data_IF_100784451975
#
_entry.id   IF_100784451975
#
_cell.length_a   1.000
_cell.length_b   1.000
_cell.length_c   1.000
_cell.angle_alpha   90.00
_cell.angle_beta   90.00
_cell.angle_gamma   90.00
#
_symmetry.space_group_name_H-M   'P 1'
#
loop_
_entity.id
_entity.type
_entity.pdbx_description
1 polymer ?
#
# COMPACT_ATOMS: atom_id res chain seq x y z
N UNK A 1 19.67 23.49 8.49
CA UNK A 1 18.20 22.77 7.73
C UNK A 1 18.02 22.01 7.16
N UNK A 2 17.33 20.51 7.58
CA UNK A 2 16.94 19.21 7.29
C UNK A 2 16.24 19.29 6.44
N UNK A 3 16.15 18.75 5.15
CA UNK A 3 15.03 18.84 4.12
C UNK A 3 14.32 17.98 4.57
N UNK A 4 12.62 18.50 4.84
CA UNK A 4 11.41 17.78 4.62
C UNK A 4 11.61 16.21 3.63
N UNK A 5 11.37 15.14 3.71
CA UNK A 5 12.03 13.79 3.14
C UNK A 5 10.93 12.40 3.90
N UNK A 6 9.78 12.43 3.28
CA UNK A 6 9.17 11.11 3.40
C UNK A 6 9.26 10.15 2.04
N UNK A 7 9.32 8.94 2.79
CA UNK A 7 9.85 7.52 1.75
C UNK A 7 9.30 6.81 2.42
N UNK A 8 8.74 5.81 1.69
CA UNK A 8 8.31 3.86 1.67
C UNK A 8 9.40 3.10 1.26
N UNK A 9 10.24 2.56 2.16
CA UNK A 9 11.11 1.69 0.93
C UNK A 9 10.09 0.40 1.67
N UNK A 10 9.86 -0.59 0.30
CA UNK A 10 8.90 -1.62 -0.03
C UNK A 10 9.26 -2.55 -1.39
N UNK A 11 9.45 -3.80 -1.25
CA UNK A 11 9.27 -4.57 -2.16
C UNK A 11 7.91 -4.77 -2.93
N UNK A 12 8.04 -4.79 -3.66
CA UNK A 12 6.25 -5.27 -4.20
C UNK A 12 6.14 -6.53 -4.27
N UNK A 13 4.33 -5.88 -3.21
CA UNK A 13 3.53 -6.86 -3.08
C UNK A 13 3.08 -8.25 -4.42
N UNK A 14 3.57 -9.08 -4.48
CA UNK A 14 3.47 -9.94 -5.76
C UNK A 14 2.43 -10.97 -4.80
N UNK A 15 1.40 -11.03 -5.20
CA UNK A 15 0.11 -11.88 -5.26
C UNK A 15 -0.26 -12.55 -6.66
N UNK A 16 -0.65 -14.52 -6.07
CA UNK A 16 -0.80 -15.57 -7.25
C UNK A 16 -2.11 -14.99 -7.28
N UNK A 17 -2.67 -16.04 -8.67
CA UNK A 17 -3.78 -16.43 -8.87
C UNK A 17 -4.88 -16.76 -8.09
N UNK A 18 -6.05 -16.63 -7.43
CA UNK A 18 -6.49 -17.19 -6.94
C UNK A 18 -7.41 -16.21 -5.64
N UNK A 19 -7.54 -17.27 -4.59
CA UNK A 19 -7.61 -16.61 -3.08
C UNK A 19 -6.56 -17.15 -2.20
N UNK A 20 -6.22 -16.23 -1.21
CA UNK A 20 -5.07 -16.24 -0.58
C UNK A 20 -4.84 -14.86 0.17
N UNK A 21 -3.88 -14.86 1.29
CA UNK A 21 -3.68 -13.63 1.90
C UNK A 21 -2.48 -13.53 1.98
N UNK A 22 -1.77 -12.75 2.28
CA UNK A 22 -0.13 -12.22 2.04
C UNK A 22 -0.04 -11.69 2.94
N UNK A 23 1.03 -11.43 3.88
CA UNK A 23 1.58 -10.23 4.80
C UNK A 23 2.82 -10.00 4.85
N UNK A 24 3.48 -8.95 5.17
CA UNK A 24 5.14 -8.14 4.78
C UNK A 24 5.10 -7.16 5.88
N UNK A 25 6.50 -6.21 5.91
CA UNK A 25 6.51 -5.08 7.02
C UNK A 25 6.88 -4.35 5.35
N UNK A 26 6.95 -2.76 5.92
CA UNK A 26 7.64 -2.20 4.97
C UNK A 26 7.74 -0.52 5.88
N UNK A 27 8.89 -0.26 5.49
CA UNK A 27 9.97 0.61 6.04
C UNK A 27 9.11 2.20 5.87
N UNK A 28 8.71 2.45 6.57
CA UNK A 28 8.47 4.34 6.90
C UNK A 28 9.40 5.41 7.34
N UNK A 29 9.85 5.79 6.38
CA UNK A 29 10.44 6.89 7.33
C UNK A 29 9.83 8.19 6.93
N UNK A 30 9.89 9.27 7.36
CA UNK A 30 9.50 10.71 7.10
C UNK A 30 9.68 11.51 8.29
N UNK A 31 10.70 12.33 8.11
CA UNK A 31 11.04 13.50 8.81
C UNK A 31 10.16 14.78 8.85
N UNK A 32 9.03 15.15 7.98
CA UNK A 32 8.11 16.20 7.61
C UNK A 32 7.23 15.95 9.32
N UNK A 33 6.86 17.47 9.56
CA UNK A 33 5.70 16.84 10.48
C UNK A 33 3.89 17.22 9.82
N UNK A 34 4.22 17.52 8.86
CA UNK A 34 3.23 17.73 7.19
C UNK A 34 2.71 16.11 6.98
N UNK A 35 1.64 15.92 6.52
CA UNK A 35 0.96 14.75 6.01
C UNK A 35 1.39 14.53 4.74
N UNK A 36 1.15 13.20 4.61
CA UNK A 36 1.64 12.37 3.68
C UNK A 36 0.35 11.29 2.64
N UNK A 37 0.24 11.10 2.15
CA UNK A 37 -1.21 9.62 1.67
C UNK A 37 -0.04 8.70 1.00
N UNK A 38 -0.25 7.38 1.48
CA UNK A 38 0.49 6.23 0.76
C UNK A 38 -0.54 5.58 -0.47
N UNK A 39 -0.10 5.52 -1.38
CA UNK A 39 -1.26 4.89 -1.80
C UNK A 39 -0.70 3.13 -2.52
N UNK A 40 -1.50 2.48 -2.89
CA UNK A 40 -1.51 1.20 -3.83
C UNK A 40 -1.22 1.56 -4.98
N UNK A 41 -0.63 0.77 -5.91
CA UNK A 41 -0.82 0.52 -7.13
C UNK A 41 -0.45 -0.26 -7.60
N UNK A 42 -1.14 -0.53 -8.69
CA UNK A 42 -1.32 -2.15 -9.25
C UNK A 42 -2.21 -2.15 -10.63
N UNK A 43 -2.16 -2.99 -10.92
CA UNK A 43 -2.86 -2.92 -12.85
C UNK A 43 -4.58 -3.18 -11.98
N UNK A 44 -5.56 -2.80 -13.10
CA UNK A 44 -6.80 -2.42 -13.22
C UNK A 44 -7.13 -4.15 -12.37
N UNK A 45 -8.36 -4.05 -11.91
CA UNK A 45 -8.62 -5.70 -11.47
C UNK A 45 -9.91 -5.79 -12.17
N UNK A 46 -10.24 -6.68 -12.18
CA UNK A 46 -11.58 -7.56 -13.28
C UNK A 46 -12.76 -7.32 -12.48
N UNK A 47 -13.89 -7.44 -12.81
CA UNK A 47 -15.27 -7.46 -12.53
C UNK A 47 -15.42 -7.91 -11.11
N UNK A 48 -14.71 -8.99 -10.95
CA UNK A 48 -14.74 -10.43 -9.86
C UNK A 48 -13.29 -10.28 -9.05
N UNK A 49 -13.10 -9.84 -9.60
CA UNK A 49 -11.21 -10.08 -8.39
C UNK A 49 -11.71 -9.07 -7.35
N UNK A 50 -11.32 -9.01 -6.03
CA UNK A 50 -11.59 -8.82 -4.92
C UNK A 50 -10.14 -8.48 -4.11
N UNK A 51 -9.75 -7.59 -3.56
CA UNK A 51 -7.99 -7.07 -3.02
C UNK A 51 -8.67 -6.42 -2.01
N UNK A 52 -8.17 -6.68 -0.62
CA UNK A 52 -8.45 -6.05 0.57
C UNK A 52 -6.65 -5.42 1.10
N UNK A 53 -6.82 -4.52 0.90
CA UNK A 53 -4.96 -4.28 1.58
C UNK A 53 -5.20 -3.49 2.91
N UNK A 54 -4.12 -3.85 3.84
CA UNK A 54 -4.03 -2.97 4.88
C UNK A 54 -2.68 -2.72 4.98
N UNK A 55 -2.53 -1.33 5.63
CA UNK A 55 -1.36 -0.64 5.72
C UNK A 55 -1.29 -0.27 7.26
N UNK A 56 -0.09 -0.30 8.04
CA UNK A 56 -0.17 -0.05 9.36
C UNK A 56 -1.64 0.06 10.20
N UNK A 57 -2.56 -1.20 9.99
CA UNK A 57 -3.23 -1.27 10.51
C UNK A 57 -4.71 -0.81 10.10
N UNK A 58 -4.43 -0.24 8.97
CA UNK A 58 -5.75 0.77 8.43
C UNK A 58 -5.90 -0.30 7.32
N UNK A 59 -7.34 -0.78 6.98
CA UNK A 59 -7.34 -1.75 5.66
C UNK A 59 -8.45 -1.07 4.76
N UNK A 60 -8.17 -1.14 3.60
CA UNK A 60 -9.24 -0.74 2.59
C UNK A 60 -9.27 -1.46 1.40
N UNK A 61 -10.58 -1.74 1.00
CA UNK A 61 -10.42 -2.38 -0.47
C UNK A 61 -9.82 -1.52 -1.53
N UNK A 62 -9.15 -2.11 -2.64
CA UNK A 62 -8.86 -1.88 -3.51
C UNK A 62 -9.61 -1.63 -5.15
N UNK A 63 -9.48 -0.24 -5.47
CA UNK A 63 -10.80 -0.24 -6.54
C UNK A 63 -9.88 -0.52 -7.89
N UNK A 64 -10.91 -0.65 -9.03
CA UNK A 64 -11.05 -1.43 -9.59
C UNK A 64 -9.55 -0.52 -10.79
N UNK A 65 -9.58 0.78 -10.47
CA UNK A 65 -9.04 1.87 -11.70
C UNK A 65 -7.19 1.21 -10.85
N UNK A 66 -6.67 0.22 -10.88
CA UNK A 66 -5.24 0.38 -10.43
C UNK A 66 -4.58 1.09 -9.60
N UNK A 67 -5.04 2.12 -8.96
CA UNK A 67 -4.73 3.00 -8.22
C UNK A 67 -5.48 3.30 -6.60
N UNK A 68 -5.24 3.56 -5.34
CA UNK A 68 -6.11 3.55 -4.34
C UNK A 68 -5.36 3.70 -3.38
N UNK A 69 -5.73 5.42 -2.40
CA UNK A 69 -5.27 5.50 -0.96
C UNK A 69 -5.50 4.89 -0.32
N UNK A 70 -4.22 4.05 0.43
CA UNK A 70 -4.48 2.91 1.50
C UNK A 70 -4.51 3.62 2.93
N UNK A 71 -3.64 5.10 3.15
CA UNK A 71 -3.55 5.43 4.03
C UNK A 71 -3.19 6.77 4.25
N UNK A 72 -3.67 7.92 4.78
CA UNK A 72 -3.19 9.01 5.80
C UNK A 72 -1.98 9.13 7.13
N UNK A 73 -1.33 9.55 6.92
CA UNK A 73 -0.19 9.99 7.66
C UNK A 73 0.16 11.22 7.96
N UNK A 74 0.51 11.38 9.13
CA UNK A 74 0.56 12.97 9.80
C UNK A 74 2.10 12.40 11.00
N UNK A 75 2.74 13.43 10.54
CA UNK A 75 3.62 14.14 11.41
C UNK A 75 4.98 12.86 11.45
N UNK A 76 6.03 12.76 11.93
CA UNK A 76 7.45 12.35 11.74
C UNK A 76 7.61 10.90 12.37
N UNK A 77 7.80 9.96 11.66
CA UNK A 77 7.40 8.85 11.68
C UNK A 77 8.88 8.13 11.00
N UNK A 78 9.00 7.14 11.87
CA UNK A 78 10.08 6.17 11.52
C UNK A 78 10.32 4.73 12.34
N UNK A 79 10.32 3.80 11.30
CA UNK A 79 10.01 2.22 11.14
C UNK A 79 9.15 1.53 11.03
N UNK A 80 9.27 0.08 10.95
CA UNK A 80 8.69 -1.13 10.03
C UNK A 80 7.28 -0.79 10.50
N UNK A 81 6.26 -0.97 8.97
CA UNK A 81 4.51 -0.99 9.16
C UNK A 81 3.95 -2.23 8.32
N UNK A 82 3.49 -3.23 9.41
CA UNK A 82 2.64 -4.41 8.84
C UNK A 82 1.81 -3.71 7.88
N UNK A 83 2.10 -4.68 6.58
CA UNK A 83 1.04 -4.92 5.55
C UNK A 83 0.61 -6.30 5.61
N UNK A 84 -0.98 -6.20 4.64
CA UNK A 84 -1.67 -7.66 5.03
C UNK A 84 -2.35 -7.16 3.69
N UNK A 85 -2.83 -8.95 2.83
CA UNK A 85 -3.29 -8.42 1.45
C UNK A 85 -4.49 -9.69 1.55
N UNK A 86 -5.70 -9.53 1.94
CA UNK A 86 -6.45 -10.66 1.54
C UNK A 86 -7.10 -10.30 -0.23
N UNK A 87 -7.61 -11.47 -0.71
CA UNK A 87 -7.09 -11.59 -2.17
C UNK A 87 -8.60 -12.48 -2.54
N UNK A 88 -9.21 -12.58 -3.44
CA UNK A 88 -9.60 -13.25 -4.10
C UNK A 88 -10.24 -13.37 -5.61
N UNK A 89 -10.34 -14.54 -6.32
CA UNK A 89 -10.77 -14.60 -7.57
C UNK A 89 -9.45 -13.71 -8.70
N UNK A 90 -8.74 -13.80 -8.18
CA UNK A 90 -7.50 -13.37 -8.97
C UNK A 90 -7.18 -13.74 -9.81
N UNK A 91 -7.75 -13.35 -11.39
CA UNK A 91 -7.56 -14.15 -12.27
C UNK A 91 -6.20 -14.35 -13.34
N UNK A 92 -5.01 -13.13 -12.95
CA UNK A 92 -3.64 -13.15 -13.52
C UNK A 92 -2.96 -12.40 -11.91
N UNK A 93 -1.50 -12.47 -11.74
CA UNK A 93 -0.84 -12.22 -10.80
C UNK A 93 -0.93 -11.04 -10.63
N UNK A 94 -1.14 -10.44 -9.04
CA UNK A 94 -0.85 -8.88 -8.96
C UNK A 94 0.24 -8.32 -8.21
N UNK A 95 0.51 -7.76 -8.92
CA UNK A 95 1.61 -6.75 -7.56
C UNK A 95 1.45 -5.73 -7.67
N UNK A 96 1.31 -5.43 -6.52
CA UNK A 96 0.85 -4.45 -5.50
C UNK A 96 1.92 -3.40 -5.27
N UNK A 97 2.46 -2.29 -5.74
CA UNK A 97 3.28 -0.84 -5.12
C UNK A 97 3.32 0.29 -4.74
N UNK A 98 3.80 0.46 -3.36
CA UNK A 98 3.22 1.67 -2.57
C UNK A 98 4.14 2.99 -2.82
N UNK A 99 3.66 3.90 -2.82
CA UNK A 99 4.07 4.99 -3.27
C UNK A 99 3.52 6.56 -2.01
N UNK A 100 4.03 7.34 -1.86
CA UNK A 100 3.82 8.53 -1.16
C UNK A 100 3.31 9.50 -2.13
N UNK A 101 2.44 10.49 -1.65
CA UNK A 101 1.86 11.54 -2.31
C UNK A 101 2.04 12.45 -1.16
N UNK A 102 2.13 13.26 -1.28
CA UNK A 102 1.77 14.85 -0.98
C UNK A 102 0.78 15.50 -0.59
N UNK A 103 0.03 16.11 0.49
CA UNK A 103 -1.44 17.07 0.37
C UNK A 103 -1.58 18.24 0.70
#
# INVERSE_FOLDING_TARGET
MVPAYCEIDSDPVQLSEGAGFQSGSVMELCNSADGFQVVASYRELAPNEQVRFSYAGLSRQLNASGWTPVANRVGAKFGMRPIGVQYSALQSPLAINLTITYF
#
